data_IF_034770344048
#
_entry.id   IF_034770344048
#
_cell.length_a   1.000
_cell.length_b   1.000
_cell.length_c   1.000
_cell.angle_alpha   90.00
_cell.angle_beta   90.00
_cell.angle_gamma   90.00
#
_symmetry.space_group_name_H-M   'P 1'
#
loop_
_entity.id
_entity.type
_entity.pdbx_description
1 polymer ?
#
# COMPACT_ATOMS: atom_id res chain seq x y z
N UNK A 1 2.07 -7.63 -18.14
CA UNK A 1 1.41 -8.43 -16.71
C UNK A 1 2.46 -9.13 -15.83
N UNK A 2 2.62 -8.39 -14.56
CA UNK A 2 3.35 -9.07 -13.64
C UNK A 2 4.87 -9.77 -13.68
N UNK A 3 5.84 -9.08 -12.85
CA UNK A 3 6.61 -9.90 -11.73
C UNK A 3 7.59 -8.53 -11.17
N UNK A 4 6.87 -7.13 -11.33
CA UNK A 4 7.83 -5.95 -11.28
C UNK A 4 7.34 -4.47 -11.37
N UNK A 5 6.41 -4.66 -10.76
CA UNK A 5 5.42 -3.42 -9.94
C UNK A 5 6.24 -2.96 -8.64
N UNK A 6 7.49 -2.54 -9.37
CA UNK A 6 9.15 -2.15 -8.24
C UNK A 6 8.85 -1.42 -7.53
N UNK A 7 8.28 -1.53 -6.58
CA UNK A 7 8.17 -0.15 -5.49
C UNK A 7 6.87 0.71 -6.16
N UNK A 8 5.81 0.95 -5.09
CA UNK A 8 5.37 2.34 -5.00
C UNK A 8 6.72 3.12 -5.09
N UNK A 9 7.30 3.69 -5.98
CA UNK A 9 8.51 4.14 -6.03
C UNK A 9 9.75 4.31 -4.73
N UNK A 10 10.57 3.28 -5.01
CA UNK A 10 12.22 3.35 -4.64
C UNK A 10 12.20 4.77 -4.82
N UNK A 11 12.32 6.04 -3.61
CA UNK A 11 13.00 6.50 -3.21
C UNK A 11 13.38 5.68 -1.67
N UNK A 12 14.36 4.70 -1.92
CA UNK A 12 15.03 4.04 -0.80
C UNK A 12 15.83 5.49 -0.10
N UNK A 13 14.93 5.89 0.59
CA UNK A 13 15.40 7.11 1.65
C UNK A 13 16.28 6.03 2.62
N UNK A 14 17.66 6.39 2.64
CA UNK A 14 18.71 5.98 3.34
C UNK A 14 18.54 4.74 4.40
N UNK A 15 17.28 4.50 4.66
CA UNK A 15 16.93 3.49 5.91
C UNK A 15 16.22 2.61 5.54
N UNK A 16 16.10 1.90 4.52
CA UNK A 16 15.19 0.95 4.08
C UNK A 16 13.57 1.20 4.42
N UNK A 17 13.06 2.56 4.13
CA UNK A 17 11.87 2.62 4.63
C UNK A 17 11.45 2.92 3.03
N UNK A 18 9.64 2.24 2.47
CA UNK A 18 9.09 2.32 1.63
C UNK A 18 8.14 3.06 2.41
N UNK A 19 7.70 4.12 0.46
CA UNK A 19 6.72 5.31 0.57
C UNK A 19 5.75 5.48 -0.16
N UNK A 20 4.68 4.75 0.77
CA UNK A 20 3.60 4.44 -0.11
C UNK A 20 2.56 6.14 -0.29
N UNK A 21 2.24 6.12 -1.58
CA UNK A 21 1.64 7.35 -1.90
C UNK A 21 -0.12 7.23 -1.87
N UNK A 22 -0.99 7.99 -0.86
CA UNK A 22 -2.22 7.32 -0.75
C UNK A 22 -3.04 7.58 -2.03
N UNK A 23 -2.31 8.75 -3.02
CA UNK A 23 -3.27 9.19 -4.16
C UNK A 23 -2.67 7.93 -5.07
N UNK A 24 -1.59 7.48 -5.32
CA UNK A 24 -1.43 6.29 -6.09
C UNK A 24 -2.25 4.69 -5.92
N UNK A 25 -2.33 5.09 -3.99
CA UNK A 25 -3.05 3.79 -3.88
C UNK A 25 -4.29 3.79 -4.45
N UNK A 26 -5.02 5.33 -4.07
CA UNK A 26 -6.62 5.12 -4.75
C UNK A 26 -6.43 5.00 -6.57
N UNK A 27 -5.63 5.83 -7.16
CA UNK A 27 -5.77 5.73 -8.82
C UNK A 27 -5.78 4.05 -8.91
N UNK A 28 -4.73 3.36 -8.01
CA UNK A 28 -4.48 1.70 -8.49
C UNK A 28 -5.80 1.37 -8.19
N UNK A 29 -6.35 1.20 -6.94
CA UNK A 29 -7.64 0.73 -6.36
C UNK A 29 -8.85 1.19 -7.17
N UNK A 30 -8.90 2.05 -7.94
CA UNK A 30 -10.09 2.74 -8.93
C UNK A 30 -9.67 1.93 -10.05
N UNK A 31 -8.69 1.85 -10.74
CA UNK A 31 -7.99 1.40 -11.90
C UNK A 31 -8.41 -0.30 -11.49
N UNK A 32 -8.28 -1.21 -10.71
CA UNK A 32 -8.49 -2.56 -10.54
C UNK A 32 -9.78 -2.81 -9.92
N UNK A 33 -10.50 -2.07 -9.60
CA UNK A 33 -12.04 -1.80 -9.35
C UNK A 33 -12.95 -1.98 -10.62
N UNK A 34 -12.35 -0.86 -11.35
CA UNK A 34 -12.86 -0.91 -12.86
C UNK A 34 -12.52 -2.36 -13.35
N UNK A 35 -11.15 -3.07 -13.58
CA UNK A 35 -10.51 -4.07 -13.80
C UNK A 35 -11.03 -5.24 -13.16
N UNK A 36 -11.78 -5.50 -11.98
CA UNK A 36 -12.26 -6.51 -11.19
C UNK A 36 -11.33 -7.56 -10.50
N UNK A 37 -10.12 -6.68 -10.59
CA UNK A 37 -9.28 -7.21 -9.72
C UNK A 37 -8.17 -6.51 -8.41
N UNK A 38 -9.66 -5.91 -7.81
CA UNK A 38 -9.13 -4.65 -6.85
C UNK A 38 -8.81 -6.03 -5.41
N UNK A 39 -9.35 -6.96 -5.38
CA UNK A 39 -8.97 -8.35 -4.48
C UNK A 39 -7.36 -8.68 -4.77
N UNK A 40 -6.74 -8.71 -5.56
CA UNK A 40 -5.89 -9.15 -6.12
C UNK A 40 -4.87 -8.03 -5.80
N UNK A 41 -5.02 -6.97 -6.04
CA UNK A 41 -4.60 -5.64 -5.93
C UNK A 41 -4.16 -5.89 -4.43
N UNK A 42 -5.22 -5.60 -3.34
CA UNK A 42 -4.42 -6.09 -2.13
C UNK A 42 -3.95 -7.01 -1.63
N UNK A 43 -4.44 -8.20 -1.89
CA UNK A 43 -3.15 -9.32 -1.60
C UNK A 43 -1.35 -8.76 -1.89
N UNK A 44 -1.72 -8.98 -3.35
CA UNK A 44 -0.07 -7.94 -3.58
C UNK A 44 0.35 -7.44 -2.88
N UNK A 45 -0.38 -6.16 -2.94
CA UNK A 45 0.21 -4.88 -1.72
C UNK A 45 0.47 -5.85 0.08
N UNK A 46 -0.51 -6.68 0.42
CA UNK A 46 -0.35 -6.85 1.62
C UNK A 46 1.23 -8.20 1.86
N UNK A 47 1.41 -8.84 0.42
CA UNK A 47 2.61 -9.49 0.47
C UNK A 47 3.75 -8.82 0.10
N UNK A 48 3.62 -7.72 -0.15
CA UNK A 48 4.99 -6.99 -0.66
C UNK A 48 5.29 -6.04 0.68
N UNK A 49 4.08 -5.88 1.65
CA UNK A 49 4.60 -5.09 2.69
C UNK A 49 4.94 -6.42 3.88
N UNK A 50 4.84 -7.17 3.57
CA UNK A 50 5.87 -8.63 4.56
C UNK A 50 6.81 -8.62 4.51
N UNK A 51 7.52 -8.38 3.22
CA UNK A 51 9.05 -8.12 3.56
C UNK A 51 9.74 -6.88 3.66
N UNK A 52 8.69 -5.47 3.89
CA UNK A 52 9.34 -4.39 4.15
C UNK A 52 9.24 -4.41 5.89
N UNK A 53 9.65 -3.33 6.40
CA UNK A 53 10.20 -2.88 8.16
C UNK A 53 9.40 -1.69 8.29
N UNK A 54 9.53 -1.11 7.20
CA UNK A 54 8.92 0.50 7.71
C UNK A 54 7.79 0.93 6.72
N UNK A 55 6.98 1.59 6.77
CA UNK A 55 5.90 1.90 5.75
C UNK A 55 5.59 3.37 5.97
N UNK A 56 6.04 4.20 5.24
CA UNK A 56 5.26 6.18 5.40
C UNK A 56 4.56 6.04 4.06
N UNK A 57 3.57 6.22 4.57
CA UNK A 57 2.34 6.97 4.09
C UNK A 57 2.61 8.55 3.77
N UNK A 58 2.06 8.98 2.58
CA UNK A 58 2.62 10.52 2.08
C UNK A 58 1.24 10.78 1.30
N UNK A 59 0.51 11.80 0.88
CA UNK A 59 -0.53 12.52 0.49
C UNK A 59 -1.91 11.92 0.99
N UNK A 60 -2.01 11.77 2.69
CA UNK A 60 -2.77 11.21 3.36
C UNK A 60 -4.21 11.49 3.14
N UNK A 61 -4.26 12.80 2.34
CA UNK A 61 -5.64 13.57 2.19
C UNK A 61 -6.53 12.45 0.93
N UNK A 62 -5.77 11.64 0.20
CA UNK A 62 -6.41 11.16 -0.88
C UNK A 62 -7.12 9.60 -0.03
N UNK A 63 -7.03 9.49 1.44
CA UNK A 63 -7.43 7.96 2.76
C UNK A 63 -9.03 9.14 2.83
N UNK A 64 -9.54 9.71 2.06
CA UNK A 64 -11.32 10.23 2.22
C UNK A 64 -12.00 9.25 2.53
N UNK A 65 -11.65 8.58 0.73
CA UNK A 65 -12.40 7.77 0.53
C UNK A 65 -12.79 6.02 1.98
N UNK A 66 -13.98 6.32 1.96
CA UNK A 66 -14.17 4.92 3.62
C UNK A 66 -13.89 4.06 3.09
N UNK A 67 -14.20 3.18 2.20
CA UNK A 67 -13.94 1.84 1.79
C UNK A 67 -12.30 1.39 0.76
N UNK A 68 -11.66 2.32 0.63
CA UNK A 68 -10.27 1.95 0.63
C UNK A 68 -9.58 2.40 1.69
N UNK A 69 -10.11 2.98 2.62
CA UNK A 69 -9.78 3.43 3.87
C UNK A 69 -9.67 2.18 4.67
N UNK A 70 -10.85 1.50 4.75
CA UNK A 70 -10.91 0.13 5.68
C UNK A 70 -10.26 -0.96 5.16
N UNK A 71 -10.51 -0.76 3.76
CA UNK A 71 -9.83 -2.03 2.97
C UNK A 71 -7.71 -1.91 3.51
N UNK A 72 -7.44 -0.72 3.25
CA UNK A 72 -6.24 -0.57 4.15
C UNK A 72 -6.02 -0.27 5.05
N UNK A 73 -6.57 -0.21 6.21
CA UNK A 73 -6.95 -0.49 7.53
C UNK A 73 -6.61 -1.91 8.02
N UNK A 74 -7.49 -2.47 7.33
CA UNK A 74 -7.12 -4.17 7.17
C UNK A 74 -5.73 -5.06 6.92
N UNK A 75 -4.88 -4.34 6.12
CA UNK A 75 -4.13 -4.62 4.97
C UNK A 75 -2.83 -3.75 6.20
N UNK A 76 -2.90 -2.89 6.73
CA UNK A 76 -2.18 -2.18 7.81
C UNK A 76 -1.92 -3.03 8.64
N UNK A 77 -3.41 -3.65 9.65
CA UNK A 77 -3.32 -4.05 10.51
C UNK A 77 -2.66 -5.81 10.80
N UNK A 78 -2.46 -6.66 9.55
CA UNK A 78 -1.85 -7.40 9.68
C UNK A 78 -0.21 -7.40 9.87
N UNK A 79 0.28 -6.29 8.69
CA UNK A 79 1.27 -5.83 8.56
C UNK A 79 1.93 -5.21 10.25
N UNK A 80 1.04 -4.83 10.74
CA UNK A 80 1.88 -4.33 12.35
C UNK A 80 1.54 -5.72 13.05
N UNK A 81 0.86 -6.31 12.44
CA UNK A 81 0.76 -7.38 13.60
C UNK A 81 2.21 -8.18 13.61
N UNK A 82 2.79 -8.64 12.11
CA UNK A 82 4.07 -8.69 11.77
C UNK A 82 5.45 -7.77 12.01
N UNK A 83 5.25 -6.94 13.07
CA UNK A 83 5.96 -6.24 13.62
C UNK A 83 6.77 -4.80 12.55
N UNK A 84 5.95 -4.72 11.78
CA UNK A 84 5.96 -3.71 10.84
C UNK A 84 5.54 -2.18 11.27
N UNK A 85 6.34 -1.46 11.06
CA UNK A 85 5.83 0.26 11.46
C UNK A 85 5.59 1.09 10.18
N UNK A 86 4.87 1.16 10.04
CA UNK A 86 3.55 2.66 9.71
C UNK A 86 3.70 3.95 10.64
N UNK A 87 4.40 4.60 9.56
CA UNK A 87 4.54 6.30 9.35
C UNK A 87 3.65 6.74 8.98
N UNK A 88 2.66 7.71 9.56
CA UNK A 88 1.46 8.21 8.87
C UNK A 88 1.82 9.95 8.76
#
# INVERSE_FOLDING_TARGET
MNRRDFLMMRRRSAAGTVVLSCEQLYMRYADACAAGTATEFFDHLGHDLRSVKRVRLIKTSWLSDKDLKRQLDHVFAIYRAHGGRLEC
#
